data_IF_418766954774
#
_entry.id   IF_418766954774
#
_cell.length_a   1.000
_cell.length_b   1.000
_cell.length_c   1.000
_cell.angle_alpha   90.00
_cell.angle_beta   90.00
_cell.angle_gamma   90.00
#
_symmetry.space_group_name_H-M   'P 1'
#
loop_
_entity.id
_entity.type
_entity.pdbx_description
1 polymer ?
#
# COMPACT_ATOMS: atom_id res chain seq x y z
N UNK A 1 9.83 13.40 -1.15
CA UNK A 1 8.52 12.39 -1.68
C UNK A 1 7.73 12.98 -0.59
N UNK A 2 6.43 13.27 -0.94
CA UNK A 2 5.14 13.72 0.28
C UNK A 2 4.75 12.45 0.62
N UNK A 3 4.43 11.37 0.81
CA UNK A 3 4.28 10.61 1.30
C UNK A 3 5.13 9.83 2.08
N UNK A 4 6.67 9.35 1.67
CA UNK A 4 7.75 9.21 2.47
C UNK A 4 7.90 10.30 3.63
N UNK A 5 7.96 11.50 3.21
CA UNK A 5 8.43 12.33 4.43
C UNK A 5 7.07 12.90 5.44
N UNK A 6 6.03 12.20 4.95
CA UNK A 6 4.81 12.16 5.68
C UNK A 6 4.82 10.94 7.01
N UNK A 7 5.55 9.36 6.34
CA UNK A 7 5.44 8.25 7.13
C UNK A 7 6.96 8.50 7.59
N UNK A 8 8.04 9.13 7.27
CA UNK A 8 9.17 9.62 8.30
C UNK A 8 9.11 10.64 9.62
N UNK A 9 7.87 10.95 9.04
CA UNK A 9 7.93 12.47 10.50
C UNK A 9 6.89 11.37 11.33
N UNK A 10 6.51 10.52 10.70
CA UNK A 10 5.33 9.75 12.00
C UNK A 10 5.97 8.68 12.88
N UNK A 11 7.32 8.13 12.23
CA UNK A 11 8.15 6.64 12.42
C UNK A 11 9.13 6.30 13.12
N UNK A 12 9.80 5.63 13.56
CA UNK A 12 11.15 5.26 14.39
C UNK A 12 11.85 4.14 13.12
N UNK A 13 12.85 4.95 13.37
CA UNK A 13 14.07 4.51 12.33
C UNK A 13 13.55 2.48 11.70
N UNK A 14 13.24 1.87 12.93
CA UNK A 14 12.66 0.39 13.35
C UNK A 14 11.46 0.09 12.81
N UNK A 15 10.33 0.97 12.66
CA UNK A 15 9.18 0.57 12.39
C UNK A 15 9.04 0.48 11.25
N UNK A 16 8.30 -0.84 11.31
CA UNK A 16 8.28 -1.37 9.60
C UNK A 16 7.40 -1.01 8.69
N UNK A 17 6.92 -0.77 7.33
CA UNK A 17 5.85 -0.22 6.48
C UNK A 17 5.79 -1.58 5.54
N UNK A 18 4.40 -1.78 4.97
CA UNK A 18 4.47 -2.28 3.66
C UNK A 18 3.83 -1.67 2.80
N UNK A 19 4.43 -1.90 1.36
CA UNK A 19 4.07 -1.47 0.47
C UNK A 19 3.11 -2.39 -0.58
N UNK A 20 2.06 -1.73 -0.71
CA UNK A 20 1.02 -3.05 -1.81
C UNK A 20 0.81 -1.99 -2.91
N UNK A 21 1.59 -2.46 -4.04
CA UNK A 21 1.78 -1.89 -5.45
C UNK A 21 3.76 -2.07 -5.60
N UNK A 22 3.74 -1.29 -6.68
CA UNK A 22 5.28 -1.63 -6.80
C UNK A 22 6.11 0.05 -7.35
N UNK A 23 5.84 0.77 -5.84
CA UNK A 23 6.51 1.97 -5.29
C UNK A 23 7.26 1.68 -4.29
N UNK A 24 8.53 0.61 -4.26
CA UNK A 24 9.67 0.43 -3.32
C UNK A 24 10.58 1.60 -3.21
N UNK A 25 10.22 2.18 -4.05
CA UNK A 25 11.19 3.77 -3.73
C UNK A 25 10.74 3.90 -2.45
N UNK A 26 9.36 4.35 -2.24
CA UNK A 26 8.56 4.60 -0.98
C UNK A 26 9.91 3.55 0.59
N UNK A 27 10.72 2.84 0.57
CA UNK A 27 11.14 1.92 1.45
C UNK A 27 12.47 3.04 1.85
N UNK A 28 12.75 3.30 0.54
CA UNK A 28 14.01 4.14 0.38
C UNK A 28 14.30 5.48 0.97
N UNK A 29 12.80 6.04 0.41
CA UNK A 29 12.35 7.51 0.98
C UNK A 29 12.06 7.80 2.22
N UNK A 30 11.80 6.74 2.95
CA UNK A 30 11.37 6.79 4.36
C UNK A 30 12.35 6.04 5.29
N UNK A 31 13.28 5.37 4.60
CA UNK A 31 14.30 4.53 5.39
C UNK A 31 13.54 3.68 6.31
N UNK A 32 12.56 3.00 6.04
CA UNK A 32 12.11 2.47 6.98
C UNK A 32 12.06 0.63 6.29
N UNK A 33 12.36 -0.03 7.32
CA UNK A 33 11.94 -1.91 6.94
C UNK A 33 10.85 -1.70 6.39
N UNK A 34 10.95 -2.90 5.46
CA UNK A 34 9.63 -3.47 4.40
C UNK A 34 9.23 -4.67 6.08
N UNK A 35 8.00 -4.60 5.74
CA UNK A 35 6.94 -5.99 6.19
C UNK A 35 6.90 -7.11 5.58
N UNK A 36 7.35 -7.35 4.83
CA UNK A 36 7.54 -8.33 3.28
C UNK A 36 8.85 -8.58 2.80
N UNK A 37 9.05 -9.61 2.43
CA UNK A 37 10.00 -9.61 1.25
C UNK A 37 9.20 -9.55 -0.28
N UNK A 38 8.22 -9.27 -0.69
CA UNK A 38 7.28 -8.89 -1.43
C UNK A 38 7.71 -7.53 -1.64
N UNK A 39 8.85 -6.81 -2.45
CA UNK A 39 9.28 -5.46 -2.92
C UNK A 39 8.43 -4.70 -4.37
N UNK A 40 7.51 -5.72 -4.63
CA UNK A 40 7.15 -5.81 -5.85
C UNK A 40 5.49 -6.66 -6.30
N UNK A 41 4.66 -6.34 -6.62
CA UNK A 41 3.54 -7.23 -6.55
C UNK A 41 3.07 -7.76 -7.85
N UNK A 42 4.19 -7.25 -9.16
CA UNK A 42 3.64 -8.03 -10.10
C UNK A 42 3.72 -9.57 -10.18
N UNK A 43 4.35 -10.43 -9.70
CA UNK A 43 4.49 -12.04 -9.35
C UNK A 43 3.37 -12.33 -9.02
N UNK A 44 2.83 -11.79 -7.62
CA UNK A 44 1.39 -12.30 -7.32
C UNK A 44 -0.10 -12.31 -8.38
N UNK A 45 0.63 -11.64 -9.36
CA UNK A 45 -0.80 -11.18 -10.31
C UNK A 45 -0.27 -11.80 -11.97
N UNK A 46 0.64 -12.82 -11.82
CA UNK A 46 0.90 -13.64 -13.03
C UNK A 46 0.41 -15.07 -12.97
N UNK A 47 -0.01 -15.76 -14.31
CA UNK A 47 -0.55 -16.82 -13.84
C UNK A 47 0.04 -17.92 -14.25
N UNK A 48 0.31 -18.69 -12.83
CA UNK A 48 1.17 -19.43 -12.64
C UNK A 48 0.68 -20.23 -10.99
N UNK A 49 0.79 -21.48 -11.23
CA UNK A 49 0.37 -22.11 -9.42
C UNK A 49 0.80 -21.61 -8.81
N UNK A 50 1.90 -21.09 -8.65
CA UNK A 50 2.09 -20.53 -6.97
C UNK A 50 1.83 -19.30 -6.46
N UNK A 51 0.91 -18.72 -7.11
CA UNK A 51 0.22 -16.66 -7.24
C UNK A 51 -0.60 -16.90 -5.61
N UNK A 52 -1.22 -18.23 -5.54
CA UNK A 52 -2.55 -18.04 -4.27
C UNK A 52 -1.31 -17.81 -2.73
N UNK A 53 -0.19 -19.17 -3.25
CA UNK A 53 0.51 -19.69 -1.90
C UNK A 53 1.68 -18.42 -1.79
N UNK A 54 1.54 -17.44 -2.89
CA UNK A 54 2.60 -16.16 -2.68
C UNK A 54 1.73 -14.90 -2.20
N UNK A 55 0.75 -14.76 -2.29
CA UNK A 55 -0.36 -14.10 -2.10
C UNK A 55 -0.37 -13.97 -0.23
N UNK A 56 -0.99 -15.31 -0.04
CA UNK A 56 -0.67 -15.58 1.56
C UNK A 56 0.13 -15.25 1.93
N UNK A 57 1.32 -15.96 1.47
CA UNK A 57 2.75 -15.65 1.86
C UNK A 57 2.81 -14.10 2.43
N UNK A 58 2.86 -12.96 1.54
CA UNK A 58 2.82 -11.90 2.11
C UNK A 58 1.73 -11.17 2.94
N UNK A 59 0.89 -11.66 3.05
CA UNK A 59 -0.32 -11.80 3.90
C UNK A 59 0.26 -12.16 5.10
N UNK A 60 0.71 -13.11 5.20
CA UNK A 60 1.29 -13.90 6.56
C UNK A 60 2.11 -12.91 7.24
N UNK A 61 3.09 -12.62 6.35
CA UNK A 61 4.31 -11.61 6.40
C UNK A 61 3.92 -10.23 7.23
N UNK A 62 2.59 -9.54 6.50
CA UNK A 62 2.61 -8.52 6.84
C UNK A 62 1.39 -8.54 8.36
N UNK A 63 0.55 -9.63 8.39
CA UNK A 63 -0.03 -9.71 9.83
C UNK A 63 1.07 -9.76 10.64
N UNK A 64 2.15 -10.90 10.54
CA UNK A 64 3.19 -11.38 11.78
C UNK A 64 4.07 -10.13 12.24
N UNK A 65 4.36 -8.97 11.24
CA UNK A 65 4.89 -7.76 11.20
C UNK A 65 4.42 -7.03 11.96
N UNK A 66 3.26 -7.07 11.70
CA UNK A 66 1.87 -5.88 12.22
C UNK A 66 2.59 -4.28 12.01
N UNK A 67 2.85 -3.96 10.29
CA UNK A 67 3.57 -2.77 10.46
C UNK A 67 2.80 -1.59 10.91
N UNK A 68 3.47 -0.44 11.13
CA UNK A 68 3.40 0.61 11.49
C UNK A 68 2.22 1.31 10.63
N UNK A 69 2.93 1.55 9.25
CA UNK A 69 2.04 2.09 8.11
C UNK A 69 1.76 0.93 6.80
N UNK A 70 0.44 0.85 6.31
CA UNK A 70 0.49 0.22 5.01
C UNK A 70 0.57 1.14 3.71
N UNK A 71 1.05 1.44 3.09
CA UNK A 71 0.81 2.22 1.79
C UNK A 71 -0.25 1.13 0.38
N UNK A 72 -1.31 1.42 0.42
CA UNK A 72 -2.12 0.91 -0.91
C UNK A 72 -2.21 1.52 -1.91
N UNK A 73 -1.59 1.07 -2.87
CA UNK A 73 -1.84 1.68 -4.35
C UNK A 73 -2.51 0.84 -5.35
N UNK A 74 -3.76 2.20 -5.31
CA UNK A 74 -4.79 2.12 -6.67
C UNK A 74 -4.46 2.11 -7.57
N UNK A 75 -3.40 1.54 -8.47
CA UNK A 75 -3.18 2.26 -9.90
C UNK A 75 -2.79 0.91 -10.59
N UNK A 76 -3.88 0.84 -11.78
CA UNK A 76 -3.69 -0.35 -12.38
C UNK A 76 -2.50 -1.31 -13.08
N UNK A 77 -1.33 0.04 -13.10
CA UNK A 77 0.01 -0.61 -14.13
C UNK A 77 0.86 -1.02 -12.83
N UNK A 78 0.40 -0.35 -11.63
CA UNK A 78 1.11 -1.11 -9.88
C UNK A 78 1.10 -2.55 -9.79
N UNK A 79 -0.02 -3.29 -10.17
CA UNK A 79 -0.42 -4.29 -9.84
C UNK A 79 0.02 -5.09 -10.86
N UNK A 80 -0.17 -4.61 -12.61
CA UNK A 80 -0.63 -5.37 -13.51
C UNK A 80 -1.58 -6.91 -13.61
N UNK A 81 -2.50 -6.68 -12.74
CA UNK A 81 -3.24 -7.62 -12.56
C UNK A 81 -4.18 -7.92 -13.73
N UNK A 82 -4.10 -9.32 -14.26
CA UNK A 82 -5.04 -9.73 -15.05
C UNK A 82 -6.51 -10.50 -15.30
N UNK A 83 -6.97 -10.67 -16.30
CA UNK A 83 -8.32 -11.37 -15.85
C UNK A 83 -8.42 -12.78 -14.79
N UNK A 84 -7.68 -13.36 -15.68
CA UNK A 84 -7.30 -14.38 -14.43
C UNK A 84 -6.46 -14.66 -13.56
N UNK A 85 -5.93 -13.57 -13.07
CA UNK A 85 -4.72 -13.39 -11.79
C UNK A 85 -5.59 -13.67 -10.50
N UNK A 86 -4.82 -14.26 -9.58
CA UNK A 86 -5.32 -14.77 -8.45
C UNK A 86 -5.56 -13.49 -8.10
N UNK A 87 -6.74 -13.20 -7.02
CA UNK A 87 -7.36 -12.05 -6.33
C UNK A 87 -7.63 -11.97 -4.97
N UNK A 88 -7.06 -12.74 -3.93
CA UNK A 88 -7.10 -12.95 -2.64
C UNK A 88 -7.17 -11.83 -2.43
N UNK A 89 -5.19 -11.65 -2.27
CA UNK A 89 -5.00 -10.53 -1.70
C UNK A 89 -5.75 -9.21 -1.44
N UNK A 90 -6.62 -8.64 -2.58
CA UNK A 90 -7.02 -7.54 -2.83
C UNK A 90 -8.66 -7.51 -1.97
N UNK A 91 -9.39 -8.54 -1.33
CA UNK A 91 -10.29 -9.07 -0.46
C UNK A 91 -9.84 -8.75 1.17
N UNK A 92 -8.34 -9.41 1.28
CA UNK A 92 -7.70 -9.66 2.44
C UNK A 92 -7.86 -7.71 2.85
N UNK A 93 -6.99 -7.10 1.93
CA UNK A 93 -6.66 -5.79 1.90
C UNK A 93 -7.65 -4.73 1.96
N UNK A 94 -9.23 -5.25 1.79
CA UNK A 94 -10.32 -4.23 2.06
C UNK A 94 -10.48 -4.26 3.97
N UNK A 95 -10.63 -5.76 4.26
CA UNK A 95 -10.79 -6.47 5.58
C UNK A 95 -9.95 -5.99 6.15
N UNK A 96 -8.71 -6.15 6.07
CA UNK A 96 -7.53 -5.78 7.22
C UNK A 96 -7.24 -4.50 7.38
N UNK A 97 -7.30 -4.09 6.65
CA UNK A 97 -7.36 -2.37 6.72
C UNK A 97 -8.50 -1.34 7.91
N UNK A 98 -9.44 -2.02 6.87
CA UNK A 98 -10.84 -1.09 8.04
C UNK A 98 -10.52 -2.11 9.85
N UNK A 99 -10.36 -3.06 9.98
CA UNK A 99 -10.21 -4.04 11.50
C UNK A 99 -8.44 -2.86 11.93
N UNK A 100 -7.77 -2.79 11.68
CA UNK A 100 -6.79 -2.56 12.07
C UNK A 100 -5.87 -1.10 11.97
N UNK A 101 -6.65 -0.66 10.53
CA UNK A 101 -6.22 0.92 10.59
C UNK A 101 -7.24 2.03 10.38
N UNK A 102 -6.05 3.16 10.67
CA UNK A 102 -6.94 4.56 10.36
C UNK A 102 -6.07 5.43 8.83
N UNK A 103 -7.08 5.82 8.26
CA UNK A 103 -6.99 6.49 6.81
C UNK A 103 -6.27 7.57 7.54
N UNK A 104 -5.08 7.99 7.19
CA UNK A 104 -4.27 9.02 7.33
C UNK A 104 -3.31 9.65 6.39
N UNK A 105 -3.81 9.44 5.18
CA UNK A 105 -2.99 10.08 4.07
C UNK A 105 -4.02 9.53 2.66
N UNK A 106 -3.90 10.81 1.71
CA UNK A 106 -4.49 10.64 0.50
C UNK A 106 -3.41 11.21 -0.33
N UNK A 107 -3.06 10.54 -1.70
CA UNK A 107 -2.63 10.72 -2.80
C UNK A 107 -3.43 10.82 -4.10
N UNK A 108 -4.33 11.75 -4.56
CA UNK A 108 -5.05 10.99 -5.40
C UNK A 108 -4.49 11.98 -6.53
N UNK A 109 -4.36 11.12 -7.83
CA UNK A 109 -3.37 11.28 -9.07
C UNK A 109 -4.90 11.86 -10.17
N UNK A 110 -4.50 12.77 -10.00
CA UNK A 110 -5.01 14.34 -11.01
C UNK A 110 -4.77 14.16 -12.26
N UNK A 111 -4.63 13.25 -13.15
CA UNK A 111 -4.45 13.00 -14.37
C UNK A 111 -4.32 14.88 -15.54
N UNK A 112 -3.70 15.01 -16.10
CA UNK A 112 -2.14 14.60 -16.26
C UNK A 112 -1.18 15.06 -15.58
N UNK A 113 -1.31 15.97 -15.11
CA UNK A 113 0.34 16.29 -13.96
C UNK A 113 -0.22 16.97 -12.49
N UNK A 114 -1.17 16.85 -11.92
CA UNK A 114 -1.37 17.25 -10.53
C UNK A 114 -1.88 15.86 -9.91
N UNK A 115 -1.13 15.81 -8.21
CA UNK A 115 -1.72 15.08 -7.65
C UNK A 115 -1.63 16.02 -6.21
N UNK A 116 -2.67 15.56 -5.64
CA UNK A 116 -3.99 16.50 -4.52
C UNK A 116 -3.83 15.53 -3.33
N UNK A 117 -2.39 15.90 -2.30
CA UNK A 117 -2.32 15.14 -0.98
C UNK A 117 -3.03 15.79 -0.08
N UNK A 118 -4.01 15.11 0.68
CA UNK A 118 -4.85 15.48 2.01
C UNK A 118 -3.61 14.10 2.81
N UNK A 119 -3.88 14.80 4.45
CA UNK A 119 -3.68 14.23 5.37
C UNK A 119 -4.49 14.20 6.68
N UNK A 120 -3.92 13.07 7.29
CA UNK A 120 -5.13 12.98 9.00
C UNK A 120 -6.51 13.47 8.55
N UNK A 121 -6.82 14.14 9.29
CA UNK A 121 -8.19 14.55 9.26
C UNK A 121 -8.75 14.64 8.03
N UNK A 122 -8.27 15.47 7.26
CA UNK A 122 -8.22 15.88 5.75
C UNK A 122 -8.54 14.78 4.36
N UNK A 123 -7.57 13.90 4.69
CA UNK A 123 -7.34 12.74 4.21
C UNK A 123 -8.68 11.87 4.50
N UNK A 124 -9.46 11.48 5.80
CA UNK A 124 -10.66 11.12 5.86
C UNK A 124 -11.94 11.90 5.24
N UNK A 125 -11.74 13.03 4.69
CA UNK A 125 -13.21 13.67 4.63
C UNK A 125 -13.28 13.94 3.10
N UNK A 126 -11.73 13.24 2.60
CA UNK A 126 -11.58 13.57 0.98
C UNK A 126 -12.10 12.96 0.31
N UNK A 127 -13.07 13.61 -0.86
CA UNK A 127 -13.70 12.32 -1.81
C UNK A 127 -12.24 12.21 -2.95
N UNK A 128 -11.87 11.32 -3.25
CA UNK A 128 -11.37 10.77 -4.33
C UNK A 128 -12.17 11.58 -5.78
N UNK A 129 -10.90 11.75 -6.37
CA UNK A 129 -11.56 12.09 -7.93
C UNK A 129 -11.33 11.62 -9.08
N UNK A 130 -10.10 10.94 -9.08
CA UNK A 130 -9.20 9.78 -9.70
C UNK A 130 -9.37 8.36 -9.34
N UNK A 131 -9.37 7.84 -10.14
CA UNK A 131 -9.49 6.27 -10.19
C UNK A 131 -8.19 5.65 -9.81
N UNK A 132 -6.71 6.49 -10.45
CA UNK A 132 -5.32 6.61 -9.55
C UNK A 132 -5.06 7.11 -8.39
N UNK A 133 -5.36 6.40 -7.46
CA UNK A 133 -4.66 6.81 -5.85
C UNK A 133 -4.11 5.85 -5.22
N UNK A 134 -2.97 6.82 -4.48
CA UNK A 134 -2.22 5.89 -3.59
C UNK A 134 -3.42 6.62 -1.92
N UNK A 135 -3.43 5.47 -0.60
CA UNK A 135 -4.10 5.48 0.48
C UNK A 135 -2.71 5.07 1.47
N UNK A 136 -3.05 5.77 2.10
CA UNK A 136 -1.80 6.09 3.30
C UNK A 136 -2.57 5.61 4.50
N UNK A 137 -2.20 4.67 5.37
CA UNK A 137 -2.87 3.78 6.81
C UNK A 137 -1.68 3.71 7.65
N UNK A 138 -2.05 4.23 9.23
CA UNK A 138 -0.92 4.08 10.21
C UNK A 138 -1.92 3.54 11.06
N UNK A 139 -1.53 2.58 11.83
CA UNK A 139 -1.60 1.25 12.78
C UNK A 139 -2.87 2.25 14.11
N UNK A 140 -3.45 0.89 14.18
CA UNK A 140 -4.69 1.76 15.21
C UNK A 140 -4.13 1.54 16.49
#
# INVERSE_FOLDING_TARGET
MPIADFIRSRSNITDKIAVLGSEPQIYFYTGRPSATGYMYTYSLMENHEYALNMQEEMIREIESSSPKFLVLVYVSTSWLARPNSEKYIFGWLDDYTRRNYLLVGVADIIFPEMTVYRWDDDAKKYTLRSPAHVLVFMKR
#
